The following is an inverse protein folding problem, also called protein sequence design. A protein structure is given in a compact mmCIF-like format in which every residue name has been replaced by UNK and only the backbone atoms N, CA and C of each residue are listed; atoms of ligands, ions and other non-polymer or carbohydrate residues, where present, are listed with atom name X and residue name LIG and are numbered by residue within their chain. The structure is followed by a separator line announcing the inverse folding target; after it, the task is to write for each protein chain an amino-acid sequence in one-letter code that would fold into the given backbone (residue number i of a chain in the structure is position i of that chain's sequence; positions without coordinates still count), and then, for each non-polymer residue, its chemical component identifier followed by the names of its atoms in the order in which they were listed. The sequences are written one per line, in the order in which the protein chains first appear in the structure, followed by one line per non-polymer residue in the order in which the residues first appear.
data_IF_240585995266
#
_entry.id   IF_240585995266
#
_cell.length_a   1.000
_cell.length_b   1.000
_cell.length_c   1.000
_cell.angle_alpha   90.00
_cell.angle_beta   90.00
_cell.angle_gamma   90.00
#
_symmetry.space_group_name_H-M   'P 1'
#
loop_
_entity.id
_entity.type
_entity.pdbx_description
1 polymer ?
#
# COMPACT_ATOMS: atom_id res chain seq x y z
N UNK A 1 -10.08 9.43 -16.29
CA UNK A 1 -10.15 9.16 -14.31
C UNK A 1 -9.97 10.16 -13.76
N UNK A 2 -9.14 10.97 -13.61
CA UNK A 2 -9.73 11.96 -12.64
C UNK A 2 -10.53 12.58 -12.48
N UNK A 3 -11.27 13.28 -13.07
CA UNK A 3 -12.60 13.70 -13.10
C UNK A 3 -13.81 12.84 -12.37
N UNK A 4 -13.43 11.58 -12.96
CA UNK A 4 -14.42 10.79 -11.80
C UNK A 4 -14.30 10.80 -10.47
N UNK A 5 -13.22 9.98 -10.34
CA UNK A 5 -12.79 10.39 -8.67
C UNK A 5 -12.78 11.84 -8.14
N UNK A 6 -12.84 12.78 -8.78
CA UNK A 6 -12.79 14.02 -8.16
C UNK A 6 -14.28 14.33 -7.59
N UNK A 7 -14.95 13.82 -8.55
CA UNK A 7 -16.32 13.76 -8.28
C UNK A 7 -17.04 13.15 -7.37
N UNK A 8 -16.25 12.13 -6.87
CA UNK A 8 -16.34 11.11 -5.81
C UNK A 8 -16.29 11.52 -4.68
N UNK A 9 -14.96 11.99 -4.19
CA UNK A 9 -14.51 13.35 -3.58
C UNK A 9 -15.34 14.18 -2.90
N UNK A 10 -15.64 15.06 -4.18
CA UNK A 10 -16.95 16.03 -3.76
C UNK A 10 -18.35 15.74 -3.20
N UNK A 11 -18.76 13.94 -3.51
CA UNK A 11 -20.14 13.66 -3.64
C UNK A 11 -19.85 12.86 -1.81
N UNK A 12 -18.13 12.43 -1.33
CA UNK A 12 -18.36 12.54 0.08
C UNK A 12 -18.30 13.82 0.67
N UNK A 13 -17.55 14.72 0.14
CA UNK A 13 -17.65 15.99 1.19
C UNK A 13 -19.23 16.35 1.44
N UNK A 14 -20.06 16.44 0.25
CA UNK A 14 -21.27 16.67 0.48
C UNK A 14 -22.25 15.72 1.79
N UNK A 15 -22.15 14.54 1.59
CA UNK A 15 -22.44 13.36 2.50
C UNK A 15 -22.31 13.86 3.73
N UNK A 16 -21.38 14.07 4.21
CA UNK A 16 -20.02 13.87 5.48
C UNK A 16 -20.94 15.29 5.77
N UNK A 17 -21.14 17.08 5.01
CA UNK A 17 -21.61 17.86 5.48
C UNK A 17 -23.28 17.82 5.84
N UNK A 18 -23.65 17.38 5.07
CA UNK A 18 -25.18 16.93 5.16
C UNK A 18 -25.95 16.39 6.12
N UNK A 19 -25.32 15.77 7.06
CA UNK A 19 -25.41 14.56 8.44
C UNK A 19 -24.46 15.53 9.73
N UNK A 20 -23.67 16.61 8.96
CA UNK A 20 -23.00 17.06 10.21
C UNK A 20 -23.34 17.99 11.48
N UNK A 21 -24.60 18.27 11.30
CA UNK A 21 -24.96 19.08 12.10
C UNK A 21 -26.76 19.72 12.13
N UNK A 22 -27.84 19.55 13.08
CA UNK A 22 -29.05 19.82 12.62
C UNK A 22 -29.29 20.99 12.06
N UNK A 23 -30.62 21.59 11.13
CA UNK A 23 -31.20 20.37 11.00
C UNK A 23 -31.03 19.13 9.91
N UNK A 24 -31.41 18.00 10.12
CA UNK A 24 -30.98 16.86 9.32
C UNK A 24 -31.49 17.31 8.06
N UNK A 25 -30.85 16.93 6.96
CA UNK A 25 -31.88 16.83 5.52
C UNK A 25 -32.70 16.50 5.47
N UNK A 26 -33.70 17.10 4.56
CA UNK A 26 -35.02 16.34 4.38
C UNK A 26 -34.94 14.53 3.82
N UNK A 27 -36.06 13.92 3.55
CA UNK A 27 -35.85 12.62 3.15
C UNK A 27 -35.70 12.45 1.67
N UNK A 28 -36.36 13.52 0.99
CA UNK A 28 -35.77 13.52 -0.47
C UNK A 28 -34.45 14.03 -0.70
N UNK A 29 -34.00 14.95 0.01
CA UNK A 29 -32.36 15.54 -0.20
C UNK A 29 -31.44 14.18 0.11
N UNK A 30 -31.96 13.47 0.93
CA UNK A 30 -31.23 12.34 1.91
C UNK A 30 -31.20 11.39 0.71
N UNK A 31 -32.42 10.70 0.19
CA UNK A 31 -32.20 10.11 -0.82
C UNK A 31 -31.62 10.34 -2.08
N UNK A 32 -31.57 11.35 -2.67
CA UNK A 32 -31.16 12.10 -3.79
C UNK A 32 -29.40 12.42 -3.23
N UNK A 33 -28.48 12.67 -2.34
CA UNK A 33 -27.55 12.46 -1.81
C UNK A 33 -27.05 11.41 -1.83
N UNK A 34 -28.05 10.45 -1.66
CA UNK A 34 -27.59 8.60 -1.55
C UNK A 34 -27.49 8.42 -2.96
N UNK A 35 -28.34 8.63 -4.09
CA UNK A 35 -27.90 8.27 -5.35
C UNK A 35 -27.09 9.00 -5.80
N UNK A 36 -26.96 10.30 -5.95
CA UNK A 36 -25.75 10.94 -6.38
C UNK A 36 -24.08 10.31 -5.62
N UNK A 37 -24.39 9.75 -4.45
CA UNK A 37 -23.10 8.82 -4.01
C UNK A 37 -22.91 7.74 -5.03
N UNK A 38 -24.07 7.13 -4.96
CA UNK A 38 -24.15 5.94 -5.59
C UNK A 38 -23.70 5.76 -7.01
N UNK A 39 -24.39 6.79 -7.85
CA UNK A 39 -23.90 7.03 -9.06
C UNK A 39 -22.61 7.43 -9.47
N UNK A 40 -21.67 8.10 -8.14
CA UNK A 40 -20.27 8.37 -8.38
C UNK A 40 -19.20 7.24 -7.89
N UNK A 41 -19.82 6.29 -7.52
CA UNK A 41 -19.26 4.72 -6.86
C UNK A 41 -19.40 4.13 -8.31
N UNK A 42 -20.57 3.64 -8.38
CA UNK A 42 -20.99 3.31 -10.12
C UNK A 42 -20.28 3.72 -11.26
N UNK A 43 -19.90 4.65 -11.39
CA UNK A 43 -18.61 5.60 -11.98
C UNK A 43 -17.31 5.65 -11.85
N UNK A 44 -16.22 4.93 -10.76
CA UNK A 44 -15.60 4.68 -10.14
C UNK A 44 -15.59 3.48 -11.10
N UNK A 45 -16.40 2.56 -10.31
CA UNK A 45 -16.51 0.93 -10.81
C UNK A 45 -15.97 0.74 -12.04
N UNK A 46 -16.64 1.39 -13.25
CA UNK A 46 -17.11 1.23 -14.24
C UNK A 46 -15.32 1.68 -15.40
N UNK A 47 -14.82 2.48 -14.63
CA UNK A 47 -13.15 2.89 -14.85
C UNK A 47 -12.60 1.67 -14.95
N UNK A 48 -12.80 0.84 -13.89
CA UNK A 48 -12.09 -0.72 -13.66
C UNK A 48 -12.02 -1.17 -15.51
N UNK A 49 -14.00 -1.29 -15.50
CA UNK A 49 -14.53 -1.95 -16.04
C UNK A 49 -14.17 -1.83 -17.38
N UNK A 50 -14.17 -0.48 -17.83
CA UNK A 50 -13.52 -0.81 -19.24
C UNK A 50 -12.04 -0.14 -19.34
N UNK A 51 -11.36 -0.36 -18.63
CA UNK A 51 -9.76 -0.88 -18.60
C UNK A 51 -9.51 -2.66 -19.52
N UNK A 52 -9.32 -2.66 -20.97
CA UNK A 52 -9.04 -3.60 -21.91
C UNK A 52 -7.89 -4.59 -21.00
N UNK A 53 -8.52 -6.35 -21.28
CA UNK A 53 -7.67 -7.04 -20.14
C UNK A 53 -6.49 -6.89 -21.34
N UNK A 54 -6.03 -6.87 -22.26
CA UNK A 54 -4.99 -6.68 -22.95
C UNK A 54 -3.76 -5.83 -22.72
N UNK A 55 -4.54 -4.87 -21.75
CA UNK A 55 -3.21 -3.54 -21.46
C UNK A 55 -2.48 -4.21 -20.02
N UNK A 56 -2.28 -5.11 -20.22
CA UNK A 56 -1.83 -6.02 -18.63
C UNK A 56 -2.26 -6.20 -17.59
N UNK A 57 -2.16 -7.63 -16.67
CA UNK A 57 -2.64 -7.79 -15.46
C UNK A 57 -1.94 -7.12 -14.43
N UNK A 58 -0.69 -6.58 -14.04
CA UNK A 58 -0.18 -5.66 -13.68
C UNK A 58 -0.98 -4.25 -13.51
N UNK A 59 -1.23 -3.60 -14.43
CA UNK A 59 -1.75 -2.05 -14.63
C UNK A 59 -3.43 -2.70 -13.87
N UNK A 60 -3.91 -3.51 -14.55
CA UNK A 60 -5.18 -3.60 -14.65
C UNK A 60 -5.32 -4.28 -12.64
N UNK A 61 -4.47 -4.70 -11.83
CA UNK A 61 -4.83 -5.01 -10.21
C UNK A 61 -4.30 -3.42 -9.91
N UNK A 62 -3.50 -2.50 -10.10
CA UNK A 62 -3.13 -1.42 -9.56
C UNK A 62 -4.61 -0.77 -9.23
N UNK A 63 -5.05 -0.28 -10.50
CA UNK A 63 -6.70 0.44 -11.05
C UNK A 63 -7.49 -0.85 -10.47
N UNK A 64 -7.87 -1.64 -10.21
CA UNK A 64 -8.47 -2.30 -9.33
C UNK A 64 -8.92 -2.00 -7.77
N UNK A 65 -7.26 -2.07 -7.23
CA UNK A 65 -7.11 -2.37 -6.08
C UNK A 65 -7.15 -0.36 -5.66
N UNK A 66 -7.11 0.51 -6.54
CA UNK A 66 -7.22 1.61 -6.19
C UNK A 66 -9.21 2.12 -6.13
N UNK A 67 -9.38 1.44 -7.35
CA UNK A 67 -10.67 1.70 -7.39
C UNK A 67 -11.86 1.04 -5.95
N UNK A 68 -10.95 -0.42 -5.57
CA UNK A 68 -11.50 -0.94 -4.44
C UNK A 68 -11.28 -0.23 -3.16
N UNK A 69 -9.95 0.58 -3.10
CA UNK A 69 -9.62 1.71 -1.64
C UNK A 69 -10.80 2.74 -1.65
N UNK A 70 -11.30 3.18 -2.93
CA UNK A 70 -12.05 4.51 -2.56
C UNK A 70 -13.82 4.16 -2.41
N UNK A 71 -13.90 2.42 -3.01
CA UNK A 71 -15.28 2.15 -2.87
C UNK A 71 -15.26 1.69 -0.85
N UNK A 72 -13.90 1.20 -0.21
CA UNK A 72 -14.09 0.74 1.27
C UNK A 72 -14.10 2.22 2.09
N UNK A 73 -13.44 2.96 1.47
CA UNK A 73 -13.28 5.04 2.02
C UNK A 73 -14.81 5.48 2.32
N UNK A 74 -15.70 4.72 1.19
CA UNK A 74 -17.10 5.61 0.88
C UNK A 74 -18.02 4.61 1.83
N UNK A 75 -18.05 3.22 1.88
CA UNK A 75 -18.51 2.50 2.59
C UNK A 75 -18.24 3.25 4.37
N UNK A 76 -16.85 3.42 4.76
CA UNK A 76 -16.37 3.75 5.70
C UNK A 76 -17.09 4.79 6.51
N UNK A 77 -17.10 6.13 5.42
CA UNK A 77 -17.73 7.16 5.53
C UNK A 77 -19.06 6.87 6.03
N UNK A 78 -20.18 6.46 5.20
CA UNK A 78 -21.51 6.32 5.08
C UNK A 78 -21.73 5.72 6.78
N UNK A 79 -20.86 3.92 7.26
CA UNK A 79 -21.55 3.55 8.58
C UNK A 79 -20.38 4.46 9.86
N UNK A 80 -19.84 5.54 9.56
CA UNK A 80 -19.36 6.58 10.20
C UNK A 80 -20.44 6.95 10.45
N UNK A 81 -20.80 7.96 9.72
CA UNK A 81 -22.42 9.15 9.50
C UNK A 81 -23.63 7.94 10.13
N UNK A 82 -23.76 7.00 9.78
CA UNK A 82 -25.03 6.55 10.27
C UNK A 82 -24.53 6.13 12.02
N UNK A 83 -23.27 5.60 12.39
CA UNK A 83 -22.56 5.88 13.70
C UNK A 83 -23.10 7.03 14.89
N UNK A 84 -22.98 8.11 14.07
CA UNK A 84 -22.22 9.30 14.73
C UNK A 84 -23.32 10.34 15.36
N UNK A 85 -23.58 10.75 16.79
CA UNK A 85 -24.01 11.21 17.14
C UNK A 85 -24.83 12.69 16.17
N UNK A 86 -25.81 13.08 16.21
CA UNK A 86 -26.04 13.92 14.61
C UNK A 86 -26.27 15.79 15.29
N UNK A 87 -25.90 15.72 16.36
CA UNK A 87 -25.41 17.19 16.74
C UNK A 87 -23.98 17.76 16.37
N UNK A 88 -23.43 17.09 15.88
CA UNK A 88 -21.69 17.68 15.71
C UNK A 88 -21.23 17.15 14.93
N UNK A 89 -19.81 17.53 13.98
CA UNK A 89 -19.26 17.21 13.05
C UNK A 89 -18.61 16.49 13.89
N UNK A 90 -17.96 15.14 13.55
CA UNK A 90 -17.30 14.08 14.66
C UNK A 90 -15.98 14.11 14.04
N UNK A 91 -15.08 14.28 15.00
CA UNK A 91 -13.47 13.21 14.74
C UNK A 91 -13.40 12.49 13.86
N UNK A 92 -14.19 11.57 13.69
CA UNK A 92 -14.02 9.97 13.32
C UNK A 92 -14.80 10.20 11.32
N UNK A 93 -15.59 11.43 11.74
CA UNK A 93 -16.20 11.60 9.93
C UNK A 93 -15.09 12.40 9.35
N UNK A 94 -14.51 13.22 10.41
CA UNK A 94 -13.46 14.03 9.38
C UNK A 94 -12.19 13.14 8.80
N UNK A 95 -12.14 12.23 9.32
CA UNK A 95 -10.99 11.04 9.09
C UNK A 95 -11.24 10.35 8.59
N UNK A 96 -12.73 10.18 8.37
CA UNK A 96 -13.19 8.85 7.23
C UNK A 96 -13.55 9.50 5.91
N UNK A 97 -13.89 10.99 6.01
CA UNK A 97 -14.24 11.98 4.84
C UNK A 97 -12.73 12.41 3.92
N UNK A 98 -11.11 11.96 5.22
CA UNK A 98 -10.71 12.44 4.41
C UNK A 98 -9.73 11.42 3.96
N UNK A 99 -10.35 10.15 4.68
CA UNK A 99 -9.81 8.89 3.63
C UNK A 99 -10.14 8.38 2.53
N UNK A 100 -11.29 8.90 2.27
CA UNK A 100 -11.87 9.38 0.74
C UNK A 100 -11.09 9.61 -0.09
N UNK A 101 -10.83 11.18 0.18
CA UNK A 101 -9.63 12.26 -0.64
C UNK A 101 -8.82 11.84 -1.18
N UNK A 102 -8.07 11.08 0.13
CA UNK A 102 -6.64 10.36 -0.02
C UNK A 102 -6.41 9.37 -1.23
N UNK A 103 -7.99 8.41 -0.99
CA UNK A 103 -7.93 7.16 -1.94
C UNK A 103 -8.07 7.51 -3.43
N UNK A 104 -9.55 8.75 -3.61
CA UNK A 104 -9.52 9.59 -4.61
C UNK A 104 -8.31 10.36 -5.17
N UNK A 105 -7.50 11.16 -4.51
CA UNK A 105 -6.17 11.60 -5.11
C UNK A 105 -4.86 10.88 -5.31
N UNK A 106 -5.11 9.56 -5.10
CA UNK A 106 -3.84 8.67 -5.23
C UNK A 106 -3.93 7.97 -6.45
N UNK A 107 -5.47 8.20 -7.01
CA UNK A 107 -5.66 8.03 -8.93
C UNK A 107 -4.56 8.66 -9.48
N UNK A 108 -4.63 9.70 -8.84
CA UNK A 108 -3.43 10.71 -10.04
C UNK A 108 -2.17 9.97 -10.29
N UNK A 109 -1.58 9.58 -9.41
CA UNK A 109 -0.58 8.55 -9.95
C UNK A 109 -0.65 7.14 -10.04
N UNK A 110 -1.35 6.96 -10.24
CA UNK A 110 -1.82 5.68 -11.11
C UNK A 110 -0.80 5.40 -12.50
N UNK A 111 -0.47 4.29 -13.29
CA UNK A 111 0.67 4.16 -13.99
C UNK A 111 -0.41 4.45 -15.04
N UNK A 112 -0.05 4.77 -16.53
CA UNK A 112 -0.89 4.99 -17.15
C UNK A 112 -0.85 3.68 -18.42
N UNK A 113 0.86 3.04 -18.54
CA UNK A 113 0.54 1.70 -19.26
C UNK A 113 1.19 0.84 -18.09
N UNK A 114 1.37 -0.54 -18.91
CA UNK A 114 2.00 -1.81 -18.30
C UNK A 114 3.47 -1.78 -17.72
N UNK A 115 4.26 -0.97 -18.40
CA UNK A 115 5.28 -0.73 -17.61
C UNK A 115 5.46 0.20 -16.89
N UNK A 116 4.82 1.22 -16.84
CA UNK A 116 4.70 1.86 -15.38
C UNK A 116 4.10 1.30 -14.45
N UNK A 117 3.53 0.60 -14.61
CA UNK A 117 2.69 -0.68 -13.22
C UNK A 117 3.95 -1.77 -13.02
N UNK A 118 4.43 -2.30 -13.79
CA UNK A 118 5.23 -3.55 -13.58
C UNK A 118 6.65 -2.89 -12.59
N UNK A 119 7.30 -0.88 -13.28
CA UNK A 119 7.88 -0.85 -12.78
C UNK A 119 7.63 -0.25 -11.34
N UNK A 120 6.54 0.75 -10.88
CA UNK A 120 6.49 0.73 -9.40
C UNK A 120 6.58 -0.56 -8.78
N UNK A 121 5.41 -1.73 -9.62
CA UNK A 121 5.56 -2.98 -8.71
C UNK A 121 6.68 -2.97 -8.13
N UNK A 122 7.51 -3.52 -9.02
CA UNK A 122 9.33 -3.60 -8.79
C UNK A 122 10.26 -2.76 -7.48
N UNK A 123 9.31 -1.26 -7.83
CA UNK A 123 9.97 -0.09 -7.14
C UNK A 123 9.42 -0.25 -5.33
N UNK A 124 8.52 -1.08 -5.03
CA UNK A 124 7.77 -1.62 -4.14
C UNK A 124 8.48 -2.11 -3.54
N UNK A 125 8.83 -3.69 -4.45
CA UNK A 125 9.60 -4.93 -3.82
C UNK A 125 11.20 -4.39 -3.46
N UNK A 126 11.74 -3.17 -4.37
CA UNK A 126 12.61 -3.21 -3.86
C UNK A 126 12.87 -2.20 -2.73
N UNK A 127 11.88 -1.70 -2.28
CA UNK A 127 11.58 -0.36 -1.22
C UNK A 127 11.58 -1.64 0.06
N UNK A 128 10.63 -2.50 0.02
CA UNK A 128 10.74 -3.85 1.30
C UNK A 128 12.14 -4.28 1.10
N UNK A 129 12.58 -4.49 0.29
CA UNK A 129 13.54 -4.94 0.43
C UNK A 129 14.91 -4.24 1.38
N UNK A 130 14.78 -3.15 0.93
CA UNK A 130 15.34 -2.13 1.48
C UNK A 130 15.36 -1.80 3.02
N UNK A 131 14.20 -1.78 3.44
CA UNK A 131 13.79 -1.56 4.87
C UNK A 131 14.06 -2.79 5.71
N UNK A 132 13.68 -3.99 5.20
CA UNK A 132 14.04 -5.35 5.86
C UNK A 132 15.95 -5.49 5.89
N UNK A 133 16.31 -4.73 4.69
CA UNK A 133 17.68 -4.73 4.99
C UNK A 133 18.48 -3.73 5.96
N UNK A 134 17.71 -2.60 5.92
CA UNK A 134 18.39 -1.72 6.98
C UNK A 134 17.88 -1.98 8.66
N UNK A 135 16.81 -2.57 8.78
CA UNK A 135 16.28 -3.23 10.39
C UNK A 135 17.09 -4.46 10.30
N UNK A 136 17.93 -4.83 9.69
CA UNK A 136 18.90 -6.51 10.32
C UNK A 136 19.93 -5.60 10.14
N UNK A 137 20.69 -4.61 9.26
CA UNK A 137 22.20 -3.97 9.81
C UNK A 137 21.48 -3.27 11.14
N UNK A 138 20.48 -2.44 11.85
CA UNK A 138 20.30 -1.75 13.10
C UNK A 138 20.40 -3.06 13.85
N UNK A 139 19.42 -3.95 13.88
CA UNK A 139 19.30 -4.89 14.93
C UNK A 139 20.85 -5.86 15.01
N UNK A 140 21.73 -5.83 14.02
CA UNK A 140 23.01 -6.43 14.11
C UNK A 140 23.98 -5.35 15.19
N UNK A 141 23.87 -4.07 14.77
CA UNK A 141 24.23 -2.84 15.47
C UNK A 141 24.38 -3.06 17.15
N UNK A 142 22.96 -3.09 17.35
CA UNK A 142 22.35 -2.53 18.53
C UNK A 142 22.38 -4.03 19.42
N UNK A 143 22.39 -5.41 18.46
CA UNK A 143 22.42 -6.61 19.29
C UNK A 143 24.01 -7.26 20.02
N UNK A 144 24.40 -6.28 20.16
CA UNK A 144 25.95 -6.66 20.76
C UNK A 144 25.68 -6.78 22.41
N UNK A 145 26.02 -8.03 22.83
CA UNK A 145 25.98 -8.11 24.32
C UNK A 145 26.71 -6.99 25.06
N UNK A 146 26.30 -6.18 25.93
CA UNK A 146 27.45 -4.64 26.41
C UNK A 146 28.16 -5.63 27.47
N UNK A 147 28.19 -6.98 27.91
CA UNK A 147 28.87 -7.54 28.92
C UNK A 147 29.46 -9.01 28.59
N UNK A 148 29.47 -9.42 27.06
CA UNK A 148 30.40 -10.33 26.21
C UNK A 148 31.71 -10.41 27.02
N UNK A 149 32.62 -9.13 27.46
CA UNK A 149 33.70 -9.51 28.35
C UNK A 149 33.64 -9.82 29.66
N UNK A 150 32.70 -9.70 30.40
CA UNK A 150 32.71 -9.90 31.48
C UNK A 150 32.81 -11.59 31.85
N UNK A 151 33.63 -12.56 32.35
CA UNK A 151 34.04 -13.68 32.80
C UNK A 151 32.69 -13.99 33.86
N UNK A 152 31.98 -15.05 33.54
CA UNK A 152 31.03 -15.97 34.63
C UNK A 152 31.71 -16.36 35.80
N UNK A 153 30.85 -15.52 36.25
CA UNK A 153 31.29 -16.22 37.97
C UNK A 153 30.75 -17.32 38.37
N UNK A 154 31.25 -18.64 38.71
CA UNK A 154 30.74 -19.95 38.94
C UNK A 154 30.07 -19.71 40.10
N UNK A 155 30.12 -19.04 41.32
CA UNK A 155 29.02 -19.00 42.28
C UNK A 155 27.91 -18.24 41.88
N UNK A 156 27.50 -17.41 40.85
CA UNK A 156 26.41 -16.93 40.56
C UNK A 156 25.42 -17.02 39.54
N UNK A 157 25.90 -18.10 38.95
CA UNK A 157 25.00 -18.87 37.78
C UNK A 157 24.65 -17.98 36.78
N UNK A 158 24.54 -18.75 35.37
CA UNK A 158 24.84 -18.01 33.91
C UNK A 158 24.00 -16.88 33.78
N UNK A 159 24.12 -16.11 33.20
CA UNK A 159 23.63 -14.45 33.38
C UNK A 159 21.84 -14.94 32.41
N UNK A 160 21.13 -14.93 32.60
CA UNK A 160 19.50 -14.87 32.31
C UNK A 160 19.24 -13.95 30.97
N UNK A 161 20.10 -13.46 30.54
CA UNK A 161 19.99 -12.49 29.28
C UNK A 161 20.49 -13.35 28.09
N UNK A 162 21.83 -14.20 28.61
CA UNK A 162 22.30 -14.58 27.50
C UNK A 162 21.01 -15.19 25.95
N UNK A 163 19.87 -15.81 26.29
CA UNK A 163 19.22 -16.02 25.62
C UNK A 163 18.66 -14.63 24.24
N UNK A 164 19.30 -13.38 24.48
CA UNK A 164 18.52 -12.12 23.96
C UNK A 164 19.76 -12.07 23.10
N UNK A 165 20.64 -12.48 23.03
CA UNK A 165 21.62 -11.96 22.16
C UNK A 165 21.94 -13.12 21.10
N UNK A 166 22.93 -12.14 19.82
CA UNK A 166 22.87 -13.48 19.14
C UNK A 166 24.77 -14.17 19.16
N UNK A 167 24.78 -15.21 19.18
CA UNK A 167 25.89 -15.81 19.51
C UNK A 167 26.75 -15.63 17.96
N UNK A 168 27.95 -15.91 18.13
CA UNK A 168 28.75 -16.13 17.14
C UNK A 168 28.54 -16.88 15.96
N UNK A 169 28.24 -18.07 16.02
CA UNK A 169 27.53 -18.81 14.99
C UNK A 169 26.34 -18.10 14.43
N UNK A 170 25.45 -17.58 14.74
CA UNK A 170 24.18 -16.95 14.42
C UNK A 170 24.57 -15.56 13.59
N UNK A 171 25.82 -14.98 14.67
CA UNK A 171 26.78 -13.21 13.40
C UNK A 171 27.04 -13.72 12.34
N UNK A 172 27.24 -15.50 11.92
CA UNK A 172 28.27 -15.79 10.81
C UNK A 172 27.29 -16.37 9.97
N UNK A 173 26.04 -16.58 10.62
CA UNK A 173 24.65 -17.22 9.73
C UNK A 173 24.32 -15.99 9.24
N UNK A 174 23.83 -14.39 9.80
CA UNK A 174 23.31 -13.77 9.61
C UNK A 174 24.17 -13.10 8.42
N UNK A 175 25.78 -13.18 8.33
CA UNK A 175 26.29 -12.44 7.82
C UNK A 175 25.93 -12.82 6.39
N UNK A 176 25.86 -14.01 5.87
CA UNK A 176 25.48 -15.06 4.79
C UNK A 176 24.41 -14.55 4.07
N UNK A 177 23.09 -14.36 5.32
CA UNK A 177 21.62 -14.02 4.47
C UNK A 177 21.77 -12.40 4.37
N UNK A 178 22.49 -11.76 4.98
CA UNK A 178 22.85 -10.28 4.64
C UNK A 178 23.19 -10.24 3.18
N UNK A 179 24.47 -11.28 2.67
CA UNK A 179 24.55 -11.18 1.95
C UNK A 179 23.53 -11.28 0.32
N UNK A 180 23.01 -12.34 0.68
CA UNK A 180 22.01 -13.27 0.27
C UNK A 180 20.86 -11.68 -0.41
N UNK A 181 20.33 -11.00 0.95
CA UNK A 181 19.47 -10.14 0.67
C UNK A 181 20.11 -8.90 -0.21
N UNK A 182 21.20 -8.60 -0.45
CA UNK A 182 21.57 -7.30 -0.48
C UNK A 182 22.21 -7.84 -2.08
N UNK A 183 22.71 -9.07 -2.80
CA UNK A 183 22.17 -9.62 -3.96
C UNK A 183 20.93 -9.74 -4.45
N UNK A 184 19.71 -10.18 -3.70
CA UNK A 184 18.21 -9.58 -4.19
C UNK A 184 17.98 -7.86 -4.64
N UNK A 185 18.46 -7.55 -3.24
CA UNK A 185 18.43 -5.64 -3.64
C UNK A 185 19.24 -5.47 -5.28
N UNK A 186 20.59 -6.08 -5.46
CA UNK A 186 20.83 -5.28 -6.60
C UNK A 186 20.25 -6.16 -7.64
N UNK A 187 19.67 -7.54 -7.60
CA UNK A 187 19.06 -7.72 -8.81
C UNK A 187 18.08 -7.46 -9.50
N UNK A 188 17.07 -6.82 -7.87
CA UNK A 188 15.66 -6.20 -8.19
C UNK A 188 16.02 -4.51 -8.82
N UNK A 189 17.09 -4.16 -8.42
CA UNK A 189 17.45 -2.42 -8.74
C UNK A 189 18.12 -2.67 -10.34
N UNK A 190 18.67 -3.60 -11.24
CA UNK A 190 18.91 -4.16 -11.93
C UNK A 190 18.12 -4.17 -13.49
N UNK A 191 16.93 -5.34 -12.64
CA UNK A 191 15.66 -5.48 -13.12
C UNK A 191 14.61 -4.20 -13.45
N UNK A 192 14.54 -3.20 -12.48
CA UNK A 192 14.20 -2.07 -12.79
C UNK A 192 14.55 -1.00 -13.20
N UNK A 193 15.83 -1.22 -13.35
CA UNK A 193 16.60 -0.28 -14.26
C UNK A 193 16.54 -0.78 -16.06
N UNK A 194 16.35 -2.18 -16.19
CA UNK A 194 16.22 -2.65 -17.38
C UNK A 194 14.61 -2.24 -17.65
N UNK A 195 13.38 -2.54 -17.12
CA UNK A 195 12.11 -2.50 -16.96
C UNK A 195 12.10 -0.84 -17.76
N UNK A 196 12.52 0.13 -16.74
CA UNK A 196 12.03 1.71 -17.19
C UNK A 196 13.12 2.13 -18.66
N UNK A 197 14.45 0.99 -18.99
CA UNK A 197 15.22 1.64 -20.18
C UNK A 197 14.20 0.94 -21.55
N UNK A 198 14.11 -0.07 -21.34
CA UNK A 198 13.91 -0.94 -22.32
C UNK A 198 12.44 -1.80 -22.46
N UNK A 199 11.35 -1.38 -21.72
CA UNK A 199 10.09 -1.88 -21.39
C UNK A 199 9.52 -1.52 -22.31
N UNK A 200 8.29 -2.03 -23.23
CA UNK A 200 7.36 -1.88 -23.87
C UNK A 200 6.43 -2.70 -23.42
N UNK A 201 4.77 -1.89 -23.80
CA UNK A 201 3.62 -2.28 -23.84
C UNK A 201 3.04 -2.24 -25.06
N UNK A 202 3.44 -2.10 -26.66
CA UNK A 202 3.08 -2.34 -27.54
C UNK A 202 2.13 -3.66 -27.61
N UNK A 203 3.01 -4.54 -27.85
CA UNK A 203 2.43 -5.96 -28.09
C UNK A 203 2.02 -7.04 -27.04
N UNK A 204 1.02 -7.74 -27.32
CA UNK A 204 0.59 -8.86 -25.63
C UNK A 204 2.09 -9.37 -25.56
N UNK A 205 2.84 -10.19 -26.32
CA UNK A 205 3.73 -10.86 -25.65
C UNK A 205 4.55 -10.04 -25.03
N UNK A 206 4.62 -8.75 -25.30
CA UNK A 206 5.65 -7.74 -24.19
C UNK A 206 4.60 -7.57 -22.72
N UNK A 207 3.85 -6.82 -23.09
CA UNK A 207 2.60 -7.08 -21.96
C UNK A 207 2.62 -8.11 -20.88
N UNK A 208 3.17 -9.39 -21.36
CA UNK A 208 2.59 -10.72 -20.60
C UNK A 208 4.48 -11.08 -19.84
N UNK A 209 5.49 -10.81 -20.93
CA UNK A 209 7.04 -10.86 -20.04
C UNK A 209 6.93 -9.58 -19.32
N UNK A 210 6.41 -8.39 -19.28
CA UNK A 210 6.53 -7.17 -18.46
C UNK A 210 5.60 -7.68 -17.06
N UNK A 211 4.60 -8.62 -17.21
CA UNK A 211 3.45 -8.94 -16.08
C UNK A 211 4.57 -10.72 -15.20
N UNK A 212 4.99 -11.29 -16.07
CA UNK A 212 5.98 -12.09 -15.54
C UNK A 212 6.62 -11.57 -14.55
N UNK A 213 7.96 -10.68 -14.82
CA UNK A 213 8.54 -10.14 -13.95
C UNK A 213 8.45 -9.63 -13.10
N UNK A 214 6.86 -8.75 -12.89
CA UNK A 214 6.12 -8.36 -11.89
C UNK A 214 5.82 -9.65 -10.83
N UNK A 215 5.58 -10.96 -11.74
CA UNK A 215 4.90 -12.27 -10.44
C UNK A 215 6.10 -12.23 -9.89
N UNK A 216 7.20 -13.18 -10.49
CA UNK A 216 8.24 -13.18 -10.30
C UNK A 216 9.34 -12.58 -9.05
N UNK A 217 8.94 -10.94 -9.72
CA UNK A 217 9.63 -10.09 -8.18
C UNK A 217 8.59 -9.78 -6.92
N UNK A 218 7.46 -9.69 -7.23
CA UNK A 218 6.23 -10.85 -5.89
C UNK A 218 6.70 -11.49 -5.29
N UNK A 219 8.17 -12.75 -5.37
CA UNK A 219 8.10 -14.03 -4.45
C UNK A 219 9.33 -13.32 -3.67
N UNK A 220 10.26 -12.58 -4.16
CA UNK A 220 11.26 -12.27 -3.22
C UNK A 220 11.03 -11.71 -2.24
N UNK A 221 9.84 -10.87 -2.22
CA UNK A 221 9.02 -10.32 -1.05
C UNK A 221 7.84 -10.65 -0.69
N UNK A 222 7.58 -11.41 -0.09
CA UNK A 222 6.47 -12.05 0.64
C UNK A 222 5.36 -10.86 0.98
#
# INVERSE_FOLDING_TARGET
LDQTFKVTSQEATKLSLAFSRPPLTSAEDCQKLSEDVQNAILAVATVYYWLPKGQGTTLRKMVRDATTEVVEGMIQLTETILSAPLESLTQEQLISTGGVWEACDQVSNLPRDNQAAVASALAACLGVVKDALEEMEHALAEGQDPYSDIMEDEELGFRGNKDTYWSEADRKLLSSCMGLMKASKACLKKVLGAVKAYGKADAPEQIAQLDDLADIANEISP
#
